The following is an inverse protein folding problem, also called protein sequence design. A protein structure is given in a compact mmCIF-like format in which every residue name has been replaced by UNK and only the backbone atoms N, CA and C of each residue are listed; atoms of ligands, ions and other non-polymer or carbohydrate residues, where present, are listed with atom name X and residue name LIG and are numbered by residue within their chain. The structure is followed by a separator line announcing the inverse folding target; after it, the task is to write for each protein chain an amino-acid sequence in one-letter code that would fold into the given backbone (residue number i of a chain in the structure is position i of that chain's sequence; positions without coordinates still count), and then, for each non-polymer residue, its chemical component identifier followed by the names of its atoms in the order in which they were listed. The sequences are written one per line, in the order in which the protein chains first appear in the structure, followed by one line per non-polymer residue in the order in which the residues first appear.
data_IF_643881740757
#
_entry.id   IF_643881740757
#
_cell.length_a   1.000
_cell.length_b   1.000
_cell.length_c   1.000
_cell.angle_alpha   90.00
_cell.angle_beta   90.00
_cell.angle_gamma   90.00
#
_symmetry.space_group_name_H-M   'P 1'
#
loop_
_entity.id
_entity.type
_entity.pdbx_description
1 polymer ?
#
# COMPACT_ATOMS: atom_id res chain seq x y z
N UNK A 1 1.71 -5.03 2.69
CA UNK A 1 2.35 -3.64 2.23
C UNK A 1 1.42 -3.09 2.05
N UNK A 2 1.13 -1.53 2.60
CA UNK A 2 0.98 -0.38 2.96
C UNK A 2 1.76 0.32 1.41
N UNK A 3 0.77 0.50 0.04
CA UNK A 3 1.20 1.47 -0.69
C UNK A 3 0.45 2.25 -1.27
N UNK A 4 -0.32 3.07 -0.20
CA UNK A 4 -1.23 4.02 -0.41
C UNK A 4 -0.88 5.13 0.63
N UNK A 5 -1.06 6.60 -0.13
CA UNK A 5 -1.23 8.04 0.67
C UNK A 5 -2.25 7.73 1.28
N UNK A 6 -2.26 7.73 2.88
CA UNK A 6 -3.20 7.63 3.88
C UNK A 6 -3.21 8.81 4.87
N UNK A 7 -4.02 9.62 5.56
CA UNK A 7 -3.99 10.67 6.45
C UNK A 7 -4.90 9.59 7.72
N UNK A 8 -5.38 8.52 7.41
CA UNK A 8 -6.27 7.98 8.81
C UNK A 8 -5.96 6.21 8.73
N UNK A 9 -5.37 5.66 9.51
CA UNK A 9 -5.83 4.02 9.75
C UNK A 9 -7.26 3.66 9.98
N UNK A 10 -8.42 2.92 9.54
CA UNK A 10 -9.97 2.93 9.88
C UNK A 10 -9.57 1.31 10.30
N UNK A 11 -10.24 1.35 11.84
CA UNK A 11 -10.89 -0.21 11.93
C UNK A 11 -12.21 0.12 12.15
N UNK A 12 -12.86 -0.91 11.38
CA UNK A 12 -14.39 -0.87 11.16
C UNK A 12 -14.73 -1.81 12.28
N UNK A 13 -15.31 -1.60 13.73
CA UNK A 13 -15.54 -2.64 14.55
C UNK A 13 -16.76 -3.38 13.85
N UNK A 14 -17.47 -4.59 13.76
CA UNK A 14 -19.00 -5.12 13.71
C UNK A 14 -19.04 -6.29 14.54
N UNK A 15 -20.66 -6.14 14.87
CA UNK A 15 -20.72 -7.45 15.07
C UNK A 15 -21.48 -8.37 13.99
N UNK A 16 -21.05 -9.84 14.12
CA UNK A 16 -21.51 -10.50 13.13
C UNK A 16 -22.55 -11.61 13.81
N UNK A 17 -23.53 -11.24 13.69
CA UNK A 17 -24.61 -12.19 14.57
C UNK A 17 -25.08 -13.20 13.32
N UNK A 18 -25.64 -14.03 13.74
CA UNK A 18 -26.42 -15.06 12.64
C UNK A 18 -27.14 -14.43 11.27
N UNK A 19 -27.92 -12.62 11.68
CA UNK A 19 -28.87 -12.57 10.70
C UNK A 19 -27.70 -11.43 9.55
N UNK A 20 -26.45 -11.65 10.13
CA UNK A 20 -25.21 -10.81 9.22
C UNK A 20 -24.62 -9.50 10.08
N UNK A 21 -23.45 -9.21 9.45
CA UNK A 21 -22.78 -8.17 9.76
C UNK A 21 -22.67 -7.06 10.14
N UNK A 22 -23.38 -6.05 11.23
CA UNK A 22 -23.40 -5.08 12.00
C UNK A 22 -22.42 -4.30 12.17
N UNK A 23 -22.28 -2.94 11.69
CA UNK A 23 -20.85 -2.07 12.03
C UNK A 23 -21.64 -1.35 13.33
N UNK A 24 -20.63 -1.80 14.40
CA UNK A 24 -20.52 -1.19 15.72
C UNK A 24 -20.25 0.30 16.03
N UNK A 25 -18.98 0.39 14.77
CA UNK A 25 -18.39 1.37 14.91
C UNK A 25 -17.10 1.81 14.37
N UNK A 26 -16.73 3.14 14.30
CA UNK A 26 -14.96 3.12 13.22
C UNK A 26 -14.22 3.92 14.25
N UNK A 27 -12.84 2.86 14.98
CA UNK A 27 -11.37 3.84 15.05
C UNK A 27 -10.92 4.56 14.10
N UNK A 28 -10.65 5.52 14.30
CA UNK A 28 -9.93 6.36 13.44
C UNK A 28 -8.34 6.72 13.80
N UNK A 29 -7.03 6.52 13.68
CA UNK A 29 -5.91 6.47 14.07
C UNK A 29 -5.10 7.38 12.88
N UNK A 30 -4.81 8.47 13.20
CA UNK A 30 -4.02 9.75 12.19
C UNK A 30 -2.35 8.79 12.20
N UNK A 31 -2.05 8.78 10.86
CA UNK A 31 -0.38 8.24 10.41
C UNK A 31 0.44 9.20 11.10
N UNK A 32 0.03 10.44 11.39
CA UNK A 32 1.20 11.00 12.31
C UNK A 32 1.78 10.79 13.44
N UNK A 33 0.79 9.47 14.47
CA UNK A 33 0.90 9.16 15.29
C UNK A 33 1.64 7.91 14.76
N UNK A 34 1.83 7.29 14.32
CA UNK A 34 2.47 5.83 13.76
C UNK A 34 3.60 5.83 12.93
N UNK A 35 3.44 7.16 11.67
CA UNK A 35 4.76 6.97 10.97
C UNK A 35 6.15 7.12 11.26
N UNK A 36 6.16 7.36 12.54
CA UNK A 36 7.86 7.56 13.32
C UNK A 36 8.56 6.05 13.47
N UNK A 37 7.15 4.89 12.99
CA UNK A 37 7.91 3.86 13.18
C UNK A 37 7.96 3.61 14.65
N UNK A 38 7.41 4.02 15.73
CA UNK A 38 7.57 3.41 17.16
C UNK A 38 5.99 2.23 17.25
N UNK A 39 7.00 1.36 17.78
CA UNK A 39 5.37 0.62 18.14
C UNK A 39 4.26 1.19 19.11
N UNK A 40 3.23 1.77 18.87
CA UNK A 40 2.23 1.87 19.88
C UNK A 40 1.24 1.11 20.19
N UNK A 41 0.54 1.48 21.41
CA UNK A 41 0.02 0.52 22.08
C UNK A 41 -1.18 1.20 23.01
N UNK A 42 -2.10 1.87 22.79
CA UNK A 42 -2.99 2.80 23.32
C UNK A 42 -4.50 1.90 22.92
N UNK A 43 -5.35 2.79 23.88
CA UNK A 43 -6.90 2.69 23.82
C UNK A 43 -7.18 3.64 22.89
N UNK A 44 -7.95 3.35 21.89
CA UNK A 44 -8.78 4.51 20.83
C UNK A 44 -10.65 4.41 21.18
N UNK A 45 -11.25 5.67 21.09
CA UNK A 45 -12.48 5.61 21.37
C UNK A 45 -13.03 4.78 19.74
N UNK A 46 -14.17 4.12 20.20
CA UNK A 46 -15.12 4.19 18.93
C UNK A 46 -16.11 4.53 18.73
N UNK A 47 -16.08 5.69 17.48
CA UNK A 47 -17.07 6.46 16.88
C UNK A 47 -18.40 5.49 16.19
N UNK A 48 -19.40 5.52 16.81
CA UNK A 48 -20.61 4.50 16.21
C UNK A 48 -21.67 5.30 15.30
N UNK A 49 -22.19 4.97 14.72
CA UNK A 49 -22.66 5.39 13.13
C UNK A 49 -24.08 6.55 14.12
N UNK A 50 -24.76 6.35 14.92
CA UNK A 50 -25.36 7.08 15.57
C UNK A 50 -24.61 7.72 16.39
N UNK A 51 -24.63 9.47 16.32
CA UNK A 51 -23.64 10.60 17.12
C UNK A 51 -24.14 10.81 18.32
N UNK A 52 -24.81 10.40 18.73
CA UNK A 52 -25.46 10.34 20.24
C UNK A 52 -24.89 8.75 21.31
N UNK A 53 -23.66 9.68 22.07
CA UNK A 53 -22.66 8.53 22.87
C UNK A 53 -23.63 7.92 23.82
N UNK A 54 -24.21 6.97 24.21
CA UNK A 54 -25.07 6.30 25.20
C UNK A 54 -24.52 5.61 25.92
N UNK A 55 -22.79 5.18 25.25
CA UNK A 55 -21.98 4.80 26.70
C UNK A 55 -20.65 5.78 26.25
N UNK A 56 -20.20 6.10 27.82
CA UNK A 56 -19.10 6.66 27.51
C UNK A 56 -17.75 6.21 27.15
N UNK A 57 -17.35 4.77 27.24
CA UNK A 57 -16.36 3.93 27.00
C UNK A 57 -16.02 2.73 26.05
N UNK A 58 -16.66 2.67 24.92
CA UNK A 58 -16.35 1.93 23.90
C UNK A 58 -15.09 2.40 23.10
N UNK A 59 -14.01 1.89 24.09
CA UNK A 59 -12.50 1.59 22.83
C UNK A 59 -12.18 0.57 22.79
N UNK A 60 -11.26 0.60 21.30
CA UNK A 60 -10.36 -0.45 21.31
C UNK A 60 -9.09 -0.12 21.69
N UNK A 61 -8.32 -1.39 22.08
CA UNK A 61 -7.22 -1.55 22.17
C UNK A 61 -6.55 -1.67 21.51
N UNK A 62 -5.00 -1.12 20.54
CA UNK A 62 -4.68 -1.54 19.30
C UNK A 62 -3.13 -1.47 19.57
N UNK A 63 -2.57 -2.68 18.83
CA UNK A 63 -1.10 -2.16 19.36
C UNK A 63 -0.52 -2.35 18.18
N UNK A 64 -0.10 -1.72 17.59
CA UNK A 64 0.19 -1.03 15.69
C UNK A 64 1.71 -0.50 15.81
N UNK A 65 2.50 -0.82 14.72
CA UNK A 65 3.64 -0.63 14.14
C UNK A 65 3.79 -0.30 13.08
N UNK A 66 4.31 0.71 12.20
CA UNK A 66 4.71 1.27 11.19
C UNK A 66 5.76 1.18 10.56
N UNK A 67 6.33 0.07 9.75
CA UNK A 67 7.56 -0.27 9.00
C UNK A 67 8.05 0.66 7.79
N UNK A 68 8.37 1.37 7.88
CA UNK A 68 8.83 2.12 6.61
C UNK A 68 9.63 1.20 5.79
N UNK A 69 9.26 0.99 4.55
CA UNK A 69 10.42 0.08 3.38
C UNK A 69 11.30 1.57 3.14
N UNK A 70 12.15 1.70 3.71
CA UNK A 70 13.33 3.21 3.45
C UNK A 70 14.28 2.80 4.42
N UNK A 71 15.57 1.92 3.29
CA UNK A 71 16.67 2.21 3.89
C UNK A 71 17.58 1.47 5.31
N UNK A 72 16.65 0.47 5.66
CA UNK A 72 16.89 0.56 7.51
C UNK A 72 16.49 -1.04 7.76
N UNK A 73 15.86 -1.68 6.85
CA UNK A 73 15.05 -2.93 6.97
C UNK A 73 16.15 -3.29 6.11
N UNK A 74 17.70 -3.53 6.37
CA UNK A 74 18.44 -4.51 5.90
C UNK A 74 18.22 -6.16 6.52
N UNK A 75 16.83 -6.72 5.35
CA UNK A 75 17.02 -8.13 6.16
C UNK A 75 18.43 -8.90 6.62
N UNK A 76 18.01 -9.53 7.32
CA UNK A 76 19.17 -9.95 7.90
C UNK A 76 20.33 -10.75 6.76
N UNK A 77 21.46 -10.04 7.02
CA UNK A 77 22.59 -10.39 5.68
C UNK A 77 22.19 -12.42 5.57
N UNK A 78 21.72 -12.75 4.69
CA UNK A 78 20.95 -14.01 4.62
C UNK A 78 22.49 -14.75 3.11
N UNK A 79 23.13 -15.19 3.97
CA UNK A 79 24.03 -15.93 3.20
C UNK A 79 23.40 -17.20 2.18
N UNK A 80 23.81 -17.15 1.01
CA UNK A 80 23.12 -17.70 -0.13
C UNK A 80 24.34 -18.84 -0.51
N UNK A 81 24.29 -20.27 -0.89
CA UNK A 81 25.08 -21.27 -1.20
C UNK A 81 25.94 -20.18 -2.65
N UNK A 82 27.30 -20.47 -1.65
CA UNK A 82 28.57 -19.78 -3.09
C UNK A 82 29.10 -18.73 -1.93
N UNK A 83 28.62 -17.98 -0.86
CA UNK A 83 28.87 -16.58 -0.10
C UNK A 83 28.16 -15.49 -0.97
N UNK A 84 27.19 -15.80 -1.56
CA UNK A 84 26.64 -14.55 -2.01
C UNK A 84 25.67 -14.13 -0.79
N UNK A 85 25.43 -12.92 -0.90
CA UNK A 85 24.59 -12.12 0.09
C UNK A 85 23.04 -11.76 -0.64
N UNK A 86 21.97 -12.01 -0.27
CA UNK A 86 21.00 -12.05 -0.37
C UNK A 86 20.27 -10.74 -0.55
N UNK A 87 20.27 -9.90 -2.34
CA UNK A 87 19.79 -8.54 -2.36
C UNK A 87 18.02 -8.32 -2.38
N UNK A 88 17.28 -8.16 -1.80
CA UNK A 88 16.43 -7.89 -1.91
C UNK A 88 15.98 -6.87 -3.15
N UNK A 89 15.09 -7.27 -4.34
CA UNK A 89 14.58 -6.56 -5.75
C UNK A 89 13.75 -5.81 -5.11
N UNK A 90 13.62 -4.82 -6.01
CA UNK A 90 12.76 -3.70 -5.86
C UNK A 90 11.61 -3.73 -7.12
N UNK A 91 10.97 -4.60 -6.55
CA UNK A 91 9.73 -5.39 -7.66
C UNK A 91 9.09 -3.67 -8.47
N UNK A 92 8.51 -2.96 -7.57
CA UNK A 92 7.78 -1.94 -8.01
C UNK A 92 8.74 -0.97 -9.18
N UNK A 93 10.31 -0.92 -8.52
CA UNK A 93 11.06 -0.35 -9.53
C UNK A 93 11.03 -1.01 -11.24
N UNK A 94 11.55 -2.24 -10.89
CA UNK A 94 11.70 -3.06 -11.78
C UNK A 94 10.03 -3.46 -13.11
N UNK A 95 9.10 -3.35 -11.96
CA UNK A 95 8.42 -3.26 -13.01
C UNK A 95 8.04 -1.92 -13.83
N UNK A 96 8.05 -0.97 -13.14
CA UNK A 96 8.27 0.47 -13.63
C UNK A 96 8.89 0.59 -14.95
N UNK A 97 10.67 -0.11 -14.72
CA UNK A 97 11.39 -0.30 -15.38
C UNK A 97 11.13 -1.23 -16.64
N UNK A 98 10.37 -2.10 -16.67
CA UNK A 98 9.62 -3.31 -17.66
C UNK A 98 8.67 -2.42 -18.46
N UNK A 99 8.08 -1.72 -18.05
CA UNK A 99 6.65 -1.38 -18.48
C UNK A 99 7.29 0.20 -19.31
N UNK A 100 8.62 0.97 -18.86
CA UNK A 100 9.16 2.08 -19.62
C UNK A 100 9.63 1.44 -21.10
N UNK A 101 10.10 0.64 -20.76
CA UNK A 101 10.87 -0.40 -22.02
C UNK A 101 10.31 -1.36 -23.05
N UNK A 102 8.63 -1.25 -22.29
CA UNK A 102 8.15 -2.01 -23.39
C UNK A 102 8.13 -1.48 -25.20
N UNK A 103 8.45 -2.26 -26.16
CA UNK A 103 7.92 -1.45 -27.22
C UNK A 103 6.80 -2.11 -27.78
N UNK A 104 6.25 -3.46 -27.70
CA UNK A 104 5.56 -4.17 -28.88
C UNK A 104 4.30 -4.22 -27.99
N UNK A 105 4.27 -5.11 -26.41
CA UNK A 105 3.26 -5.24 -25.90
C UNK A 105 3.56 -5.68 -24.24
N UNK A 106 2.44 -5.15 -23.45
CA UNK A 106 2.17 -5.09 -22.34
C UNK A 106 1.05 -6.11 -21.70
N UNK A 107 1.41 -7.19 -21.20
CA UNK A 107 0.32 -8.06 -20.51
C UNK A 107 -0.39 -7.59 -18.78
N UNK A 108 -1.35 -6.88 -18.43
CA UNK A 108 -1.59 -6.52 -16.84
C UNK A 108 -2.61 -7.99 -16.77
N UNK A 109 -2.20 -8.93 -15.83
CA UNK A 109 -3.46 -9.67 -15.15
C UNK A 109 -3.21 -9.56 -13.69
N UNK A 110 -4.68 -9.58 -13.08
CA UNK A 110 -5.24 -9.36 -11.88
C UNK A 110 -5.73 -8.82 -11.32
N UNK A 111 -6.71 -9.79 -9.60
CA UNK A 111 -7.95 -9.48 -9.57
C UNK A 111 -8.83 -8.47 -9.51
N UNK A 112 -6.90 -7.12 -9.05
CA UNK A 112 -7.59 -5.80 -9.20
C UNK A 112 -6.69 -4.67 -9.58
N UNK A 113 -6.90 -3.92 -10.53
CA UNK A 113 -5.82 -2.98 -10.63
C UNK A 113 -6.46 -1.47 -10.17
N UNK A 114 -5.25 -0.99 -9.20
CA UNK A 114 -6.22 0.62 -8.99
C UNK A 114 -4.74 1.66 -9.71
N UNK A 115 -5.37 2.19 -10.73
CA UNK A 115 -4.87 3.13 -11.87
C UNK A 115 -4.07 4.45 -11.47
N UNK A 116 -5.04 4.56 -10.06
CA UNK A 116 -4.05 6.26 -9.70
C UNK A 116 -2.64 6.02 -9.11
N UNK A 117 -2.26 4.96 -8.63
CA UNK A 117 -0.87 4.52 -7.91
C UNK A 117 0.20 4.78 -8.65
N UNK A 118 1.33 5.21 -8.12
CA UNK A 118 2.56 5.44 -8.37
C UNK A 118 3.50 4.28 -8.40
N UNK A 119 4.35 3.61 -9.30
CA UNK A 119 5.07 2.36 -9.34
C UNK A 119 6.21 3.19 -8.52
N UNK A 120 6.70 4.02 -8.78
CA UNK A 120 8.17 4.46 -7.82
C UNK A 120 7.81 5.55 -7.34
N UNK A 121 7.95 6.13 -5.81
CA UNK A 121 8.27 6.74 -4.99
C UNK A 121 9.30 7.77 -4.87
N UNK A 122 10.15 6.56 -4.39
CA UNK A 122 11.37 7.38 -3.53
C UNK A 122 12.33 6.68 -5.04
N UNK A 123 12.79 7.22 -5.85
CA UNK A 123 13.63 6.49 -7.09
C UNK A 123 14.84 6.45 -6.63
N UNK A 124 15.30 4.90 -6.76
CA UNK A 124 16.53 4.84 -6.19
C UNK A 124 17.64 4.75 -7.68
N UNK A 125 17.37 5.27 -8.48
CA UNK A 125 17.88 5.88 -10.10
C UNK A 125 17.25 6.65 -10.75
N UNK A 126 18.11 7.39 -11.62
CA UNK A 126 16.90 8.58 -12.28
C UNK A 126 15.88 7.72 -13.31
N UNK A 127 14.82 8.12 -12.92
CA UNK A 127 13.53 7.36 -13.82
C UNK A 127 13.83 8.63 -15.21
N UNK A 128 13.52 7.51 -16.28
CA UNK A 128 13.02 8.11 -17.58
C UNK A 128 12.05 8.89 -17.80
N UNK A 129 11.74 9.50 -19.03
CA UNK A 129 9.99 10.12 -19.12
C UNK A 129 8.90 9.53 -18.82
N UNK A 130 8.28 9.73 -17.64
CA UNK A 130 7.23 8.46 -17.75
C UNK A 130 7.45 8.00 -16.39
N UNK A 131 8.76 7.93 -15.86
CA UNK A 131 8.47 7.56 -14.03
C UNK A 131 7.84 7.60 -13.03
N UNK A 132 7.32 9.24 -13.24
CA UNK A 132 6.48 9.73 -12.26
C UNK A 132 5.08 9.45 -12.14
N UNK A 133 5.03 9.17 -13.47
CA UNK A 133 3.08 9.15 -14.09
C UNK A 133 2.95 8.07 -12.86
N UNK A 134 1.18 7.92 -12.71
CA UNK A 134 0.61 7.07 -12.24
C UNK A 134 0.53 5.66 -13.12
N UNK A 135 0.39 4.29 -12.76
CA UNK A 135 0.49 3.23 -13.21
C UNK A 135 -1.38 3.79 -14.82
N UNK A 136 -2.36 4.51 -14.44
CA UNK A 136 -3.03 4.20 -15.63
C UNK A 136 -2.30 5.19 -16.88
N UNK A 137 -1.58 6.33 -16.11
CA UNK A 137 -1.47 7.31 -17.11
C UNK A 137 0.17 7.04 -17.97
N UNK A 138 1.10 6.57 -17.61
CA UNK A 138 1.91 5.36 -17.92
C UNK A 138 1.39 4.83 -19.08
N UNK A 139 0.46 4.03 -18.96
CA UNK A 139 -0.20 2.63 -19.49
C UNK A 139 -0.79 3.51 -20.88
N UNK A 140 -1.44 4.98 -20.43
CA UNK A 140 -2.54 5.42 -21.87
C UNK A 140 -1.17 6.20 -22.28
N UNK A 141 0.37 6.83 -22.32
CA UNK A 141 0.98 7.34 -22.27
C UNK A 141 1.95 6.03 -23.74
N UNK A 142 2.10 4.91 -23.19
CA UNK A 142 2.61 3.79 -23.57
C UNK A 142 1.66 3.51 -25.13
N UNK A 143 0.37 3.25 -25.02
CA UNK A 143 -0.30 3.01 -25.90
C UNK A 143 -0.65 4.16 -26.76
N UNK A 144 -0.50 5.29 -26.58
CA UNK A 144 -0.79 6.81 -27.46
C UNK A 144 1.12 6.84 -28.28
N UNK A 145 2.06 5.68 -28.02
CA UNK A 145 3.44 5.51 -28.43
C UNK A 145 3.02 4.14 -29.55
N UNK A 146 1.99 3.69 -29.88
CA UNK A 146 1.95 2.45 -30.33
C UNK A 146 2.30 1.11 -30.27
N UNK A 147 2.34 0.77 -28.23
CA UNK A 147 2.39 -0.01 -27.41
C UNK A 147 0.65 -1.11 -27.07
N UNK A 148 0.50 -2.15 -27.82
CA UNK A 148 -0.11 -2.61 -27.48
C UNK A 148 -0.70 -2.52 -26.00
N UNK A 149 -1.57 -2.51 -25.41
CA UNK A 149 -1.89 -2.77 -24.06
C UNK A 149 -2.63 -3.74 -23.94
N UNK A 150 -2.46 -4.92 -22.77
CA UNK A 150 -3.96 -5.79 -22.85
C UNK A 150 -4.01 -5.87 -21.48
N UNK A 151 -5.60 -5.80 -20.71
CA UNK A 151 -5.61 -6.08 -19.36
C UNK A 151 -6.40 -7.61 -19.82
N UNK A 152 -6.20 -7.88 -18.28
CA UNK A 152 -7.50 -8.68 -18.22
C UNK A 152 -7.58 -8.75 -16.27
N UNK A 153 -8.67 -8.20 -16.02
CA UNK A 153 -8.71 -8.33 -14.55
C UNK A 153 -10.35 -8.87 -13.82
#
# INVERSE_FOLDING_TARGET
MVAHPVQNVKFLVKDNDILGAELIGVVKILVQKIISGNAMNDWFPIIGQYGNCLKPYLELHIPIQYKPIGNGDILPEIELEGRKLFQPSKCWEDICHAILEAYHMLCIIGWTIFHPVKLVREPTKQLSSGGELSLGALLKYKSQKGLRVVMMI
#
